data_IF_676503158484
#
_entry.id   IF_676503158484
#
_cell.length_a   1.000
_cell.length_b   1.000
_cell.length_c   1.000
_cell.angle_alpha   90.00
_cell.angle_beta   90.00
_cell.angle_gamma   90.00
#
_symmetry.space_group_name_H-M   'P 1'
#
loop_
_entity.id
_entity.type
_entity.pdbx_description
1 polymer ?
#
# COMPACT_ATOMS: atom_id res chain seq x y z
N UNK A 1 -7.53 -17.68 62.07
CA UNK A 1 -7.86 -18.33 60.64
C UNK A 1 -9.71 -17.67 60.54
N UNK A 2 -10.57 -17.33 60.08
CA UNK A 2 -10.03 -16.00 58.66
C UNK A 2 -10.34 -14.59 58.71
N UNK A 3 -9.61 -14.47 57.35
CA UNK A 3 -9.73 -13.10 56.90
C UNK A 3 -10.91 -12.85 56.42
N UNK A 4 -11.51 -11.48 56.05
CA UNK A 4 -12.32 -10.72 54.90
C UNK A 4 -12.30 -9.05 55.36
N UNK A 5 -11.55 -8.63 54.71
CA UNK A 5 -11.64 -7.41 53.92
C UNK A 5 -12.51 -7.03 53.26
N UNK A 6 -12.64 -6.04 52.93
CA UNK A 6 -13.42 -5.07 51.42
C UNK A 6 -14.82 -4.92 51.80
N UNK A 7 -15.57 -4.05 51.47
CA UNK A 7 -15.13 -2.93 50.91
C UNK A 7 -16.43 -1.71 51.07
N UNK A 8 -15.44 -0.59 50.97
CA UNK A 8 -16.13 0.54 51.28
C UNK A 8 -17.19 1.16 50.20
N UNK A 9 -18.72 1.33 50.51
CA UNK A 9 -19.41 1.86 49.99
C UNK A 9 -19.69 3.47 50.27
N UNK A 10 -19.48 4.40 49.55
CA UNK A 10 -19.16 5.67 49.22
C UNK A 10 -20.85 5.54 48.68
N UNK A 11 -21.73 5.62 49.55
CA UNK A 11 -23.20 6.02 49.46
C UNK A 11 -23.14 7.49 49.13
N UNK A 12 -23.69 8.02 47.92
CA UNK A 12 -24.09 9.34 47.32
C UNK A 12 -25.95 9.14 47.73
N UNK A 13 -25.93 9.45 49.00
CA UNK A 13 -26.94 10.18 48.99
C UNK A 13 -27.46 11.51 49.16
N UNK A 14 -28.10 12.57 48.07
CA UNK A 14 -28.56 13.72 48.02
C UNK A 14 -30.44 13.35 47.96
N UNK A 15 -30.33 13.61 49.14
CA UNK A 15 -32.33 13.99 49.43
C UNK A 15 -32.11 15.11 49.71
N UNK A 16 -33.38 15.62 49.06
CA UNK A 16 -33.99 17.13 49.01
C UNK A 16 -34.20 17.73 50.13
N UNK A 17 -33.63 18.76 50.57
CA UNK A 17 -33.58 20.08 51.23
C UNK A 17 -32.83 20.62 52.47
N UNK A 18 -31.97 21.51 52.15
CA UNK A 18 -31.22 22.52 52.69
C UNK A 18 -30.42 21.88 53.59
N UNK A 19 -28.98 22.16 54.15
CA UNK A 19 -28.24 23.14 54.98
C UNK A 19 -27.02 23.78 54.16
N UNK A 20 -27.34 25.49 54.28
CA UNK A 20 -26.43 26.22 54.64
C UNK A 20 -25.25 25.91 55.98
N UNK A 21 -24.33 25.56 55.52
CA UNK A 21 -23.10 25.42 56.51
C UNK A 21 -22.18 26.80 55.90
N UNK A 22 -21.41 27.53 56.91
CA UNK A 22 -20.80 29.04 56.63
C UNK A 22 -19.68 28.34 55.68
N UNK A 23 -18.86 29.57 55.20
CA UNK A 23 -17.69 29.94 54.87
C UNK A 23 -16.80 29.83 56.08
N UNK A 24 -15.96 29.14 55.99
CA UNK A 24 -14.53 29.36 56.65
C UNK A 24 -13.67 29.24 56.28
N UNK A 25 -12.96 29.95 55.55
CA UNK A 25 -11.98 29.94 55.18
C UNK A 25 -10.93 29.20 55.74
N UNK A 26 -10.54 28.13 55.14
CA UNK A 26 -9.20 27.05 55.44
C UNK A 26 -7.97 27.58 54.62
N UNK A 27 -7.70 28.06 54.64
CA UNK A 27 -6.08 28.40 53.59
C UNK A 27 -4.98 27.38 53.95
N UNK A 28 -5.26 26.28 53.33
CA UNK A 28 -3.94 25.09 53.47
C UNK A 28 -3.36 24.71 52.40
N UNK A 29 -2.88 26.11 51.59
CA UNK A 29 -1.49 25.57 51.14
C UNK A 29 -1.15 24.66 50.32
N UNK A 30 -2.46 24.31 49.35
CA UNK A 30 -1.85 23.09 48.50
C UNK A 30 -3.38 23.62 47.38
N UNK A 31 -2.97 24.26 46.00
CA UNK A 31 -4.29 24.23 45.44
C UNK A 31 -4.02 22.60 44.65
N UNK A 32 -5.09 21.87 45.63
CA UNK A 32 -5.78 20.63 44.64
C UNK A 32 -6.26 21.31 43.47
N UNK A 33 -6.30 20.60 42.68
CA UNK A 33 -6.96 20.77 41.29
C UNK A 33 -8.49 20.39 41.80
N UNK A 34 -9.30 21.57 41.46
CA UNK A 34 -10.91 21.22 41.55
C UNK A 34 -11.23 19.81 41.03
N UNK A 35 -12.33 19.29 41.91
CA UNK A 35 -12.59 18.08 41.61
C UNK A 35 -12.81 18.16 40.09
N UNK A 36 -12.37 16.80 39.26
CA UNK A 36 -13.42 16.99 37.74
C UNK A 36 -14.56 16.45 38.47
N UNK A 37 -15.60 17.55 37.74
CA UNK A 37 -16.85 17.24 38.29
C UNK A 37 -17.62 16.53 37.09
N UNK A 38 -18.04 15.30 37.58
CA UNK A 38 -19.08 14.52 36.36
C UNK A 38 -20.03 14.38 36.70
N UNK A 39 -21.10 14.96 35.37
CA UNK A 39 -22.24 14.93 35.65
C UNK A 39 -22.87 14.33 34.89
N UNK A 40 -23.99 13.77 35.11
CA UNK A 40 -25.33 13.25 34.38
C UNK A 40 -26.14 14.47 33.68
N UNK A 41 -25.87 14.59 32.18
CA UNK A 41 -26.36 15.66 31.47
C UNK A 41 -27.63 15.90 31.55
N UNK A 42 -28.08 15.82 32.17
CA UNK A 42 -29.86 15.90 32.10
C UNK A 42 -30.45 14.82 31.32
N UNK A 43 -31.21 14.17 32.01
CA UNK A 43 -32.28 12.91 31.20
C UNK A 43 -32.18 11.86 30.13
N UNK A 44 -30.48 11.79 29.92
CA UNK A 44 -30.64 11.64 28.33
C UNK A 44 -29.94 10.08 28.62
N UNK A 45 -28.75 10.18 29.58
CA UNK A 45 -28.13 8.78 29.86
C UNK A 45 -26.78 9.38 29.25
N UNK A 46 -26.29 10.68 29.90
CA UNK A 46 -25.33 11.55 28.82
C UNK A 46 -23.87 11.30 30.37
N UNK A 47 -23.08 11.23 29.75
CA UNK A 47 -21.94 11.59 30.94
C UNK A 47 -21.22 12.51 30.33
N UNK A 48 -21.11 13.85 31.45
CA UNK A 48 -20.50 15.14 30.98
C UNK A 48 -19.25 15.39 32.09
N UNK A 49 -17.76 15.48 32.06
CA UNK A 49 -16.45 15.25 32.82
C UNK A 49 -15.56 16.72 31.86
N UNK A 50 -15.38 17.58 33.47
CA UNK A 50 -14.31 18.50 32.94
C UNK A 50 -14.98 19.82 32.62
N UNK A 51 -14.62 20.73 32.86
CA UNK A 51 -14.82 22.75 32.48
C UNK A 51 -15.38 22.62 31.35
N UNK A 52 -16.93 23.43 30.88
CA UNK A 52 -16.82 23.45 29.41
C UNK A 52 -17.51 22.18 28.36
N UNK A 53 -16.80 21.30 28.74
CA UNK A 53 -17.11 20.17 28.25
C UNK A 53 -18.90 20.02 27.85
N UNK A 54 -19.10 19.49 26.74
CA UNK A 54 -20.90 19.47 26.34
C UNK A 54 -20.99 18.43 25.55
N UNK A 55 -22.71 17.98 25.73
CA UNK A 55 -23.33 16.88 24.87
C UNK A 55 -24.50 17.61 24.39
N UNK A 56 -24.58 16.85 22.99
CA UNK A 56 -25.79 17.90 22.44
C UNK A 56 -27.37 16.98 23.61
N UNK A 57 -28.16 17.26 23.02
CA UNK A 57 -30.03 17.18 23.24
C UNK A 57 -29.80 15.34 23.17
N UNK A 58 -28.96 15.40 22.62
CA UNK A 58 -28.92 13.66 22.16
C UNK A 58 -28.76 12.22 23.71
N UNK A 59 -29.32 11.42 23.37
CA UNK A 59 -29.07 10.27 24.03
C UNK A 59 -27.73 9.21 24.36
N UNK A 60 -27.02 8.97 25.41
CA UNK A 60 -25.92 8.06 25.20
C UNK A 60 -24.46 9.14 25.09
N UNK A 61 -24.71 9.58 24.93
CA UNK A 61 -23.61 10.91 24.70
C UNK A 61 -22.49 10.69 25.79
N UNK A 62 -21.06 10.71 25.31
CA UNK A 62 -20.16 10.67 26.49
C UNK A 62 -18.90 11.85 26.33
N UNK A 63 -18.95 12.83 27.04
CA UNK A 63 -17.76 14.23 26.90
C UNK A 63 -16.52 13.88 28.15
N UNK A 64 -15.55 14.14 28.10
CA UNK A 64 -14.79 13.69 29.19
C UNK A 64 -13.18 14.41 28.51
N UNK A 65 -13.39 16.02 29.31
CA UNK A 65 -12.22 16.73 29.13
C UNK A 65 -12.55 18.30 29.40
N UNK A 66 -11.49 19.14 29.11
CA UNK A 66 -11.82 20.58 29.13
C UNK A 66 -12.49 20.77 27.79
N UNK A 67 -13.56 21.49 28.07
CA UNK A 67 -13.86 21.86 26.28
C UNK A 67 -14.28 20.63 25.14
N UNK A 68 -13.98 19.41 25.73
CA UNK A 68 -14.54 18.22 24.75
C UNK A 68 -16.19 18.31 24.39
N UNK A 69 -16.49 17.83 23.10
CA UNK A 69 -18.16 18.15 22.90
C UNK A 69 -18.25 16.88 22.12
N UNK A 70 -19.24 15.87 22.66
CA UNK A 70 -19.76 14.80 22.47
C UNK A 70 -21.77 15.22 21.84
N UNK A 71 -22.28 16.61 20.70
CA UNK A 71 -23.00 16.56 20.12
C UNK A 71 -24.03 15.70 19.22
N UNK A 72 -23.01 14.79 18.99
CA UNK A 72 -23.70 13.67 17.93
C UNK A 72 -24.46 12.62 19.06
N UNK A 73 -25.57 11.71 18.23
CA UNK A 73 -26.52 10.83 19.39
C UNK A 73 -25.18 9.67 19.26
N UNK A 74 -25.38 9.08 20.72
CA UNK A 74 -24.72 7.96 21.05
C UNK A 74 -22.93 7.99 20.79
N UNK A 75 -22.49 9.81 20.77
CA UNK A 75 -21.28 9.85 19.98
C UNK A 75 -20.41 10.07 21.58
N UNK A 76 -19.04 9.85 21.40
CA UNK A 76 -17.96 9.59 22.45
C UNK A 76 -16.63 10.91 22.52
N UNK A 77 -16.69 11.85 23.07
CA UNK A 77 -15.63 12.45 22.95
C UNK A 77 -14.72 12.21 24.19
N UNK A 78 -13.50 12.13 24.06
CA UNK A 78 -12.30 12.07 25.40
C UNK A 78 -11.38 12.85 25.02
N UNK A 79 -10.81 13.86 25.77
CA UNK A 79 -9.06 14.67 25.35
C UNK A 79 -10.12 16.44 25.34
N UNK A 80 -8.80 17.48 25.52
CA UNK A 80 -9.14 18.65 25.39
C UNK A 80 -9.41 19.06 24.26
N UNK A 81 -10.74 19.80 24.25
CA UNK A 81 -11.05 20.02 22.75
C UNK A 81 -11.24 19.21 21.87
N UNK A 82 -11.79 17.48 22.38
CA UNK A 82 -12.13 16.47 21.49
C UNK A 82 -13.41 17.03 21.05
N UNK A 83 -13.95 16.37 19.70
CA UNK A 83 -15.48 16.88 18.77
C UNK A 83 -15.78 15.45 18.68
N UNK A 84 -16.78 15.04 19.10
CA UNK A 84 -17.70 13.78 18.00
C UNK A 84 -18.82 14.33 18.22
N UNK A 85 -19.42 14.58 16.63
CA UNK A 85 -20.15 15.87 16.13
C UNK A 85 -21.12 14.62 15.20
N UNK A 86 -21.33 13.74 14.71
CA UNK A 86 -21.56 12.54 14.26
C UNK A 86 -22.26 11.84 14.63
N UNK A 87 -23.28 11.14 14.38
CA UNK A 87 -24.29 10.17 15.39
C UNK A 87 -23.15 8.53 15.57
N UNK A 88 -22.92 8.05 16.42
CA UNK A 88 -22.26 6.80 16.63
C UNK A 88 -21.00 7.44 16.52
N UNK A 89 -20.27 8.19 16.83
CA UNK A 89 -19.19 8.95 16.30
C UNK A 89 -17.76 8.81 17.35
N UNK A 90 -16.64 8.30 17.28
CA UNK A 90 -15.83 8.40 18.68
C UNK A 90 -14.48 9.30 18.11
N UNK A 91 -14.25 10.04 19.02
CA UNK A 91 -13.68 10.94 19.31
C UNK A 91 -12.00 11.14 20.50
N UNK A 92 -11.44 10.34 20.36
CA UNK A 92 -10.18 10.43 21.66
C UNK A 92 -8.96 10.83 21.03
N UNK A 93 -8.84 11.76 21.73
CA UNK A 93 -7.11 12.79 22.07
C UNK A 93 -7.56 14.18 21.79
N UNK A 94 -6.64 14.94 22.12
CA UNK A 94 -6.59 16.21 22.41
C UNK A 94 -6.79 16.81 21.36
N UNK A 95 -8.10 17.97 21.05
CA UNK A 95 -8.03 18.13 19.79
C UNK A 95 -8.88 16.92 18.22
N UNK A 96 -8.64 15.98 18.74
CA UNK A 96 -9.52 14.86 17.98
C UNK A 96 -11.14 15.51 17.50
N UNK A 97 -11.30 14.97 16.11
CA UNK A 97 -12.43 15.21 15.30
C UNK A 97 -13.00 14.31 14.54
N UNK A 98 -14.38 14.00 15.41
CA UNK A 98 -15.41 12.92 14.43
C UNK A 98 -16.23 13.24 14.35
N UNK A 99 -16.63 13.73 12.96
CA UNK A 99 -17.97 14.50 12.40
C UNK A 99 -18.41 13.62 11.57
N UNK A 100 -17.88 12.69 10.82
CA UNK A 100 -18.81 12.05 10.17
C UNK A 100 -19.66 11.13 11.25
N UNK A 101 -20.84 10.08 10.17
CA UNK A 101 -21.87 9.45 10.93
C UNK A 101 -20.75 7.80 10.90
N UNK A 102 -21.14 7.47 12.18
CA UNK A 102 -19.98 5.77 12.78
C UNK A 102 -18.55 5.84 12.27
N UNK A 103 -18.05 7.43 12.61
CA UNK A 103 -16.57 7.83 11.78
C UNK A 103 -15.74 7.59 13.74
N UNK A 104 -14.65 7.22 13.52
CA UNK A 104 -13.75 7.17 14.49
C UNK A 104 -12.65 7.40 14.29
N UNK A 105 -12.30 8.64 14.99
CA UNK A 105 -10.93 9.47 15.39
C UNK A 105 -10.55 9.24 16.91
N UNK A 106 -8.91 8.82 16.79
CA UNK A 106 -8.04 8.52 17.80
C UNK A 106 -6.84 8.79 17.31
N UNK A 107 -6.64 9.66 18.00
CA UNK A 107 -5.16 10.39 18.38
C UNK A 107 -5.41 11.99 18.44
N UNK A 108 -4.50 12.51 19.04
CA UNK A 108 -4.13 14.33 19.17
C UNK A 108 -4.15 15.24 17.62
N UNK A 109 -5.78 16.27 17.40
CA UNK A 109 -5.60 16.11 15.94
C UNK A 109 -5.91 15.39 15.02
N UNK A 110 -6.26 14.17 15.34
CA UNK A 110 -6.89 13.19 14.10
C UNK A 110 -8.12 13.72 13.51
N UNK A 111 -8.68 13.23 12.33
CA UNK A 111 -9.85 13.70 11.58
C UNK A 111 -10.78 13.08 11.00
N UNK A 112 -11.86 12.61 11.82
CA UNK A 112 -12.52 11.63 11.05
C UNK A 112 -14.00 12.03 10.37
N UNK A 113 -13.65 12.66 8.88
CA UNK A 113 -14.73 13.92 8.82
C UNK A 113 -16.09 13.37 8.09
N UNK A 114 -16.34 11.75 7.15
CA UNK A 114 -17.28 11.17 6.67
C UNK A 114 -17.38 10.21 7.26
N UNK A 115 -18.47 9.43 6.65
CA UNK A 115 -19.51 8.47 7.50
C UNK A 115 -18.56 7.16 7.09
N UNK A 116 -18.63 6.61 8.49
CA UNK A 116 -17.78 5.27 8.47
C UNK A 116 -16.05 5.45 8.15
N UNK A 117 -15.36 6.91 8.83
CA UNK A 117 -14.26 7.09 8.91
C UNK A 117 -13.42 6.61 9.57
N UNK A 118 -12.31 6.17 9.37
CA UNK A 118 -11.64 5.78 10.48
C UNK A 118 -10.45 6.34 10.41
N UNK A 119 -9.80 7.27 11.33
CA UNK A 119 -8.40 7.94 11.91
C UNK A 119 -7.69 7.49 12.97
N UNK A 120 -6.85 6.68 12.78
CA UNK A 120 -6.09 6.29 14.18
C UNK A 120 -4.40 7.19 13.77
N UNK A 121 -4.54 7.80 14.58
CA UNK A 121 -2.61 8.37 15.03
C UNK A 121 -2.92 9.48 14.88
N UNK A 122 -1.40 10.72 15.51
CA UNK A 122 -1.79 12.32 15.63
C UNK A 122 -1.73 12.97 13.82
N UNK A 123 -2.56 13.71 14.09
CA UNK A 123 -2.51 14.07 12.74
C UNK A 123 -3.33 13.28 11.76
N UNK A 124 -3.62 11.92 12.37
CA UNK A 124 -4.27 11.11 10.38
C UNK A 124 -5.25 11.95 10.22
N UNK A 125 -5.47 11.72 8.89
CA UNK A 125 -7.12 11.93 8.38
C UNK A 125 -7.76 11.02 7.32
N UNK A 126 -8.89 10.81 8.13
CA UNK A 126 -9.99 9.70 6.87
C UNK A 126 -11.18 11.22 6.53
N UNK A 127 -10.66 11.54 5.04
CA UNK A 127 -11.99 12.18 4.91
C UNK A 127 -12.83 11.91 3.82
N UNK A 128 -12.26 10.69 3.25
CA UNK A 128 -13.35 9.65 2.36
C UNK A 128 -14.75 8.92 3.09
N UNK A 129 -15.95 8.79 2.51
CA UNK A 129 -16.27 8.14 2.99
C UNK A 129 -16.00 6.54 2.80
N UNK A 130 -16.55 5.46 4.45
CA UNK A 130 -15.46 4.37 4.32
C UNK A 130 -14.33 4.46 4.49
N UNK A 131 -13.37 5.30 4.39
CA UNK A 131 -12.05 5.76 4.88
C UNK A 131 -11.33 5.63 5.58
N UNK A 132 -10.47 4.80 5.89
CA UNK A 132 -9.19 4.35 6.69
C UNK A 132 -7.86 4.77 6.88
N UNK A 133 -7.59 5.77 7.75
CA UNK A 133 -5.83 6.49 7.63
C UNK A 133 -5.82 6.08 9.19
N UNK A 134 -5.06 5.19 9.18
CA UNK A 134 -3.66 4.84 10.60
C UNK A 134 -2.42 5.16 10.25
N UNK A 135 -1.69 5.67 11.35
CA UNK A 135 -0.70 6.04 11.42
C UNK A 135 -0.51 8.06 11.76
N UNK A 136 0.51 8.54 12.15
CA UNK A 136 0.90 9.80 12.03
C UNK A 136 0.82 10.04 10.76
N UNK A 137 0.14 11.71 10.53
CA UNK A 137 -0.26 12.09 9.57
C UNK A 137 -0.56 11.42 8.28
N UNK A 138 -1.11 10.07 8.45
CA UNK A 138 -1.90 9.04 7.62
C UNK A 138 -2.60 10.17 7.16
N UNK A 139 -3.02 9.83 5.55
CA UNK A 139 -4.53 10.76 5.13
C UNK A 139 -5.02 9.64 3.67
N UNK A 140 -6.05 9.26 4.10
CA UNK A 140 -7.02 8.83 3.24
C UNK A 140 -8.55 10.00 2.89
N UNK A 141 -8.29 10.05 1.78
CA UNK A 141 -9.06 10.99 1.25
C UNK A 141 -10.34 10.66 0.15
N UNK A 142 -9.28 9.48 -0.48
CA UNK A 142 -10.18 8.96 -1.44
C UNK A 142 -11.85 8.05 -1.41
N UNK A 143 -12.91 8.07 -1.27
CA UNK A 143 -14.27 6.87 -0.75
C UNK A 143 -13.31 5.50 -0.99
N UNK A 144 -13.82 4.80 -0.03
CA UNK A 144 -13.40 3.37 0.44
C UNK A 144 -11.66 3.31 0.49
N UNK A 145 -11.04 4.16 0.34
CA UNK A 145 -9.83 4.17 0.78
C UNK A 145 -8.83 3.81 1.67
N UNK A 146 -7.67 3.56 1.79
CA UNK A 146 -6.94 3.00 3.16
C UNK A 146 -5.25 3.38 2.68
N UNK A 147 -5.05 4.04 4.00
CA UNK A 147 -3.77 4.62 3.87
C UNK A 147 -3.76 4.55 5.56
N UNK A 148 -2.05 3.38 5.50
CA UNK A 148 -1.16 2.54 7.04
C UNK A 148 0.03 2.99 6.74
N UNK A 149 0.23 3.53 7.68
CA UNK A 149 1.43 4.11 7.73
C UNK A 149 1.94 5.67 7.85
N UNK A 150 2.98 6.33 8.45
CA UNK A 150 3.14 7.59 9.16
C UNK A 150 3.35 8.50 7.53
N UNK A 151 2.66 8.99 7.33
CA UNK A 151 2.66 10.29 6.15
C UNK A 151 2.10 9.44 5.20
N UNK A 152 1.36 7.87 4.72
CA UNK A 152 1.05 7.50 3.78
C UNK A 152 -0.12 8.48 3.47
N UNK A 153 -0.70 8.60 1.77
CA UNK A 153 -1.64 8.89 1.43
C UNK A 153 -2.31 8.14 0.27
N UNK A 154 -3.31 7.75 0.34
CA UNK A 154 -4.92 7.22 -0.28
C UNK A 154 -5.51 8.11 -0.70
N UNK A 155 -5.73 8.40 -2.09
CA UNK A 155 -6.16 9.51 -2.37
C UNK A 155 -7.24 9.04 -3.71
N UNK A 156 -6.85 8.11 -4.46
CA UNK A 156 -7.78 7.49 -5.21
C UNK A 156 -9.18 6.52 -4.40
N UNK A 157 -10.09 6.66 -5.06
CA UNK A 157 -10.97 6.17 -4.84
C UNK A 157 -10.85 4.26 -5.10
N UNK A 158 -11.35 3.94 -3.94
CA UNK A 158 -10.95 2.00 -3.21
C UNK A 158 -9.56 1.87 -3.90
N UNK A 159 -8.75 2.77 -3.18
CA UNK A 159 -6.94 2.83 -3.38
C UNK A 159 -6.54 2.52 -1.82
N UNK A 160 -5.43 1.91 -1.81
CA UNK A 160 -4.37 1.07 -0.82
C UNK A 160 -3.37 1.54 -0.29
N UNK A 161 -2.65 2.60 0.15
CA UNK A 161 -1.05 3.01 0.46
C UNK A 161 -1.20 2.19 1.92
N UNK A 162 0.36 1.17 1.97
CA UNK A 162 0.55 1.05 3.07
C UNK A 162 1.85 0.64 3.28
N UNK A 163 2.54 1.85 4.17
CA UNK A 163 3.98 2.37 3.95
C UNK A 163 3.84 3.82 4.39
N UNK A 164 5.22 3.41 5.31
CA UNK A 164 6.00 4.96 5.57
C UNK A 164 5.72 5.52 4.32
N UNK A 165 5.28 7.27 4.08
CA UNK A 165 5.36 7.86 2.70
C UNK A 165 4.66 7.16 1.36
N UNK A 166 4.03 6.17 1.54
CA UNK A 166 3.80 5.50 0.54
C UNK A 166 2.39 6.29 -0.35
N UNK A 167 2.09 6.29 -1.24
CA UNK A 167 1.24 7.11 -2.21
C UNK A 167 0.43 5.99 -3.40
N UNK A 168 -1.37 5.93 -2.96
CA UNK A 168 -1.96 5.36 -4.06
C UNK A 168 -3.23 6.89 -4.16
N UNK A 169 -2.72 7.37 -5.25
CA UNK A 169 -3.73 8.28 -5.99
C UNK A 169 -4.08 8.09 -7.14
N UNK A 170 -4.05 7.09 -7.74
CA UNK A 170 -4.86 6.36 -9.08
C UNK A 170 -6.40 5.72 -8.22
N UNK A 171 -7.50 5.72 -9.19
CA UNK A 171 -8.68 4.83 -8.83
C UNK A 171 -8.30 3.22 -8.84
N UNK A 172 -8.39 2.99 -7.63
CA UNK A 172 -8.18 1.56 -7.76
C UNK A 172 -6.80 0.91 -7.80
N UNK A 173 -6.31 1.66 -6.98
CA UNK A 173 -4.77 1.61 -7.10
C UNK A 173 -3.66 1.13 -5.51
N UNK A 174 -2.79 0.78 -5.87
CA UNK A 174 -2.56 -0.24 -4.59
C UNK A 174 -0.68 -0.27 -4.68
N UNK A 175 -0.45 0.77 -3.26
CA UNK A 175 1.07 0.90 -2.80
C UNK A 175 1.34 0.68 -1.79
N UNK A 176 2.33 -0.55 -2.14
CA UNK A 176 2.50 -1.34 -0.37
C UNK A 176 4.67 -1.47 -0.63
N UNK A 177 4.42 -0.37 0.69
CA UNK A 177 6.19 -0.34 0.92
C UNK A 177 6.35 1.05 1.05
N UNK A 178 8.00 1.48 1.83
CA UNK A 178 8.17 2.68 2.39
C UNK A 178 8.43 3.46 0.68
N UNK A 179 7.93 4.65 0.74
CA UNK A 179 8.09 5.62 -0.56
C UNK A 179 7.43 5.15 -1.69
N UNK A 180 6.67 3.74 -1.84
CA UNK A 180 5.97 3.24 -3.09
C UNK A 180 4.80 4.25 -3.42
N UNK A 181 4.87 4.41 -4.97
CA UNK A 181 3.70 5.16 -5.60
C UNK A 181 3.30 4.19 -6.73
N UNK A 182 1.85 4.27 -6.76
CA UNK A 182 0.70 4.10 -7.64
C UNK A 182 -0.20 4.90 -7.92
N UNK A 183 0.54 5.67 -9.27
CA UNK A 183 0.06 6.93 -9.60
C UNK A 183 -1.15 6.51 -10.66
N UNK A 184 -1.71 5.96 -11.48
CA UNK A 184 -2.54 5.44 -12.22
C UNK A 184 -3.86 4.60 -11.98
N UNK A 185 -4.47 4.48 -13.03
CA UNK A 185 -5.87 4.05 -12.52
C UNK A 185 -5.37 2.44 -12.60
N UNK A 186 -5.99 1.39 -11.49
CA UNK A 186 -5.78 0.15 -11.67
C UNK A 186 -4.84 -0.18 -11.60
N UNK A 187 -3.31 0.68 -11.52
CA UNK A 187 -1.38 0.55 -10.84
C UNK A 187 -1.76 -0.53 -9.53
N UNK A 188 -0.37 -1.17 -9.94
CA UNK A 188 -0.31 -1.72 -8.37
C UNK A 188 1.57 -1.99 -8.11
N UNK A 189 1.63 -0.75 -7.14
CA UNK A 189 3.62 -0.88 -6.73
C UNK A 189 3.92 -1.64 -5.35
N UNK A 190 4.17 -2.62 -5.44
CA UNK A 190 5.11 -3.06 -4.69
C UNK A 190 6.54 -3.58 -4.45
N UNK A 191 6.95 -2.73 -3.00
CA UNK A 191 8.69 -2.18 -2.76
C UNK A 191 8.86 -1.34 -2.43
N UNK A 192 10.26 -0.91 -1.69
CA UNK A 192 10.47 0.50 -1.47
C UNK A 192 10.42 1.01 -2.43
N UNK A 193 10.33 2.55 -2.96
CA UNK A 193 10.20 3.13 -4.06
C UNK A 193 9.72 2.87 -5.11
N UNK A 194 8.77 1.69 -5.44
CA UNK A 194 8.42 1.08 -6.39
C UNK A 194 7.05 2.24 -7.28
N UNK A 195 7.00 1.95 -8.51
CA UNK A 195 6.49 3.83 -9.29
C UNK A 195 5.38 3.01 -10.20
N UNK A 196 4.50 2.76 -9.81
CA UNK A 196 3.61 2.08 -11.27
C UNK A 196 2.42 3.24 -11.59
N UNK A 197 3.73 4.08 -12.68
CA UNK A 197 2.98 5.32 -13.31
C UNK A 197 2.00 5.06 -14.36
N UNK A 198 1.81 4.04 -14.95
CA UNK A 198 0.51 3.59 -16.09
C UNK A 198 -0.50 2.59 -15.79
N UNK A 199 -1.18 2.74 -16.71
CA UNK A 199 -2.54 2.17 -16.24
C UNK A 199 -2.69 0.81 -16.29
N UNK A 200 -3.40 0.15 -15.10
CA UNK A 200 -3.18 -1.15 -15.45
C UNK A 200 -2.15 -2.02 -15.22
N UNK A 201 -1.14 -1.28 -14.45
CA UNK A 201 0.66 -1.76 -14.46
C UNK A 201 0.39 -1.72 -12.93
N UNK A 202 2.08 -3.44 -13.07
CA UNK A 202 2.45 -3.58 -11.79
C UNK A 202 4.33 -3.41 -11.50
N UNK A 203 4.43 -2.59 -10.68
CA UNK A 203 5.12 -1.88 -10.50
C UNK A 203 6.10 -3.56 -9.15
N UNK A 204 6.69 -4.39 -9.47
CA UNK A 204 7.16 -5.77 -8.17
C UNK A 204 9.15 -4.94 -7.91
N UNK A 205 9.25 -4.87 -6.64
CA UNK A 205 10.08 -4.96 -6.42
C UNK A 205 10.78 -3.09 -5.43
N UNK A 206 11.95 -3.37 -5.56
CA UNK A 206 12.46 -2.02 -5.00
C UNK A 206 13.02 -1.21 -6.07
N UNK A 207 12.39 0.14 -6.01
CA UNK A 207 12.70 1.04 -6.80
C UNK A 207 12.51 0.48 -8.71
N UNK A 208 11.72 -0.50 -8.62
CA UNK A 208 10.89 -0.28 -9.91
C UNK A 208 9.69 0.15 -10.85
N UNK A 209 10.34 0.35 -11.60
CA UNK A 209 9.19 1.71 -12.48
C UNK A 209 8.35 0.90 -13.57
N UNK A 210 7.27 1.05 -13.93
CA UNK A 210 6.43 0.62 -14.56
C UNK A 210 7.09 1.92 -16.02
N UNK A 211 6.80 0.85 -17.21
CA UNK A 211 7.43 1.84 -18.65
C UNK A 211 6.52 2.25 -19.87
N UNK A 212 5.23 1.35 -19.48
CA UNK A 212 3.20 1.24 -20.23
C UNK A 212 3.08 0.73 -19.54
N UNK A 213 1.21 1.11 -20.31
CA UNK A 213 0.27 0.49 -19.98
C UNK A 213 0.00 -1.04 -19.64
N UNK A 214 -0.97 -1.68 -19.54
CA UNK A 214 -0.89 -2.93 -19.30
C UNK A 214 -0.23 -4.21 -19.00
N UNK A 215 0.67 -3.82 -17.95
CA UNK A 215 2.17 -4.13 -17.91
C UNK A 215 3.01 -4.60 -16.49
N UNK A 216 3.65 -5.51 -16.42
CA UNK A 216 4.49 -5.78 -14.93
C UNK A 216 5.71 -5.61 -15.45
N UNK A 217 6.42 -4.26 -14.21
CA UNK A 217 7.53 -4.18 -14.55
C UNK A 217 8.70 -4.98 -13.08
N UNK A 218 9.84 -5.66 -13.35
CA UNK A 218 10.06 -6.18 -11.98
C UNK A 218 11.72 -5.43 -11.47
N UNK A 219 12.08 -4.33 -12.55
CA UNK A 219 12.98 -3.14 -12.29
C UNK A 219 12.86 -2.36 -13.06
N UNK A 220 13.44 -1.61 -13.63
CA UNK A 220 13.56 -0.02 -14.32
C UNK A 220 14.65 -0.15 -15.11
N UNK A 221 14.78 0.78 -16.31
CA UNK A 221 15.67 0.27 -17.31
C UNK A 221 17.51 0.63 -16.84
N UNK A 222 17.85 0.98 -15.61
CA UNK A 222 19.11 0.66 -14.69
C UNK A 222 19.67 -0.57 -14.38
N UNK A 223 18.30 -1.30 -13.42
CA UNK A 223 18.43 -2.49 -13.01
C UNK A 223 16.83 -3.30 -13.65
N UNK A 224 17.98 -4.34 -14.14
CA UNK A 224 16.69 -5.43 -14.72
C UNK A 224 16.92 -6.65 -13.59
N UNK A 225 15.76 -7.27 -13.46
CA UNK A 225 15.90 -8.86 -12.38
C UNK A 225 15.66 -10.00 -13.26
N UNK A 226 16.46 -10.64 -12.65
CA UNK A 226 16.08 -12.59 -13.00
C UNK A 226 14.70 -13.03 -12.83
N UNK A 227 14.05 -13.94 -13.46
CA UNK A 227 12.50 -14.03 -12.99
C UNK A 227 13.20 -15.62 -12.93
N UNK A 228 13.18 -16.24 -11.66
CA UNK A 228 13.93 -17.47 -11.18
C UNK A 228 12.45 -18.37 -11.05
N UNK A 229 12.81 -20.16 -11.63
CA UNK A 229 11.73 -20.83 -10.50
C UNK A 229 10.46 -21.05 -11.38
N UNK A 230 10.93 -20.43 -12.93
CA UNK A 230 9.55 -20.74 -13.68
C UNK A 230 9.86 -22.30 -14.62
N UNK A 231 8.27 -23.05 -14.11
CA UNK A 231 8.18 -24.05 -15.15
C UNK A 231 8.48 -24.00 -16.38
N UNK A 232 8.40 -25.17 -17.22
CA UNK A 232 7.94 -25.48 -18.64
C UNK A 232 6.37 -24.41 -19.24
N UNK A 233 6.61 -23.60 -20.20
CA UNK A 233 5.46 -23.27 -20.94
C UNK A 233 4.56 -24.38 -21.53
N UNK A 234 3.42 -24.21 -21.35
CA UNK A 234 2.15 -25.28 -22.04
C UNK A 234 1.40 -24.75 -22.80
N UNK A 235 1.13 -23.67 -22.61
CA UNK A 235 0.20 -22.71 -23.44
C UNK A 235 1.13 -21.10 -24.19
N UNK A 236 0.23 -21.09 -25.29
CA UNK A 236 1.05 -20.06 -25.75
C UNK A 236 1.35 -18.53 -24.93
N UNK A 237 0.11 -18.70 -23.73
CA UNK A 237 0.57 -17.32 -23.31
C UNK A 237 1.51 -17.25 -22.07
N UNK A 238 2.55 -18.46 -21.75
CA UNK A 238 3.04 -19.07 -20.50
C UNK A 238 4.49 -17.88 -20.70
N UNK A 239 5.01 -17.96 -19.79
CA UNK A 239 6.53 -17.60 -20.21
C UNK A 239 7.56 -18.57 -20.23
N UNK A 240 8.75 -18.30 -21.31
CA UNK A 240 9.57 -19.71 -21.67
C UNK A 240 10.62 -19.37 -20.81
N UNK A 241 10.94 -20.71 -20.29
CA UNK A 241 12.22 -20.58 -19.55
C UNK A 241 13.94 -21.38 -20.32
N UNK A 242 14.98 -21.05 -19.91
CA UNK A 242 16.13 -20.76 -20.54
C UNK A 242 16.25 -22.54 -21.22
N UNK A 243 15.99 -23.42 -20.41
CA UNK A 243 15.85 -24.80 -20.69
C UNK A 243 15.14 -25.10 -21.99
N UNK A 244 13.48 -24.57 -22.26
CA UNK A 244 12.86 -24.59 -23.11
C UNK A 244 13.48 -23.85 -24.50
N UNK A 245 14.14 -22.78 -24.36
CA UNK A 245 14.37 -21.87 -25.26
C UNK A 245 15.89 -22.84 -25.84
N UNK A 246 16.47 -23.53 -24.93
CA UNK A 246 17.81 -24.35 -25.49
C UNK A 246 17.81 -25.22 -26.30
N UNK A 247 16.47 -26.11 -25.67
CA UNK A 247 15.96 -26.99 -26.61
C UNK A 247 15.14 -26.71 -27.76
N UNK A 248 14.52 -25.61 -28.10
CA UNK A 248 13.97 -25.01 -28.94
C UNK A 248 15.34 -24.94 -30.17
N UNK A 249 16.18 -24.48 -29.77
CA UNK A 249 17.26 -23.78 -30.62
C UNK A 249 17.82 -24.97 -30.82
N UNK A 250 18.16 -26.01 -30.37
CA UNK A 250 18.78 -27.41 -30.80
C UNK A 250 17.80 -27.85 -31.79
N UNK A 251 16.52 -28.19 -31.22
CA UNK A 251 15.30 -28.83 -32.40
C UNK A 251 15.40 -28.18 -33.45
N UNK A 252 16.00 -26.39 -34.01
CA UNK A 252 15.50 -25.81 -35.01
C UNK A 252 17.00 -26.10 -35.58
N UNK A 253 17.86 -27.40 -35.39
CA UNK A 253 19.04 -28.00 -36.11
C UNK A 253 19.77 -26.54 -35.78
N UNK A 254 20.33 -25.53 -34.66
CA UNK A 254 20.98 -24.82 -34.47
C UNK A 254 22.14 -24.48 -34.79
N UNK A 255 22.52 -23.06 -35.67
CA UNK A 255 23.61 -22.55 -35.79
C UNK A 255 24.64 -22.77 -34.89
N UNK A 256 24.46 -23.47 -33.50
CA UNK A 256 25.73 -23.81 -32.79
C UNK A 256 26.00 -24.93 -32.55
N UNK A 257 25.67 -25.80 -33.57
CA UNK A 257 26.16 -27.60 -33.74
C UNK A 257 25.85 -28.13 -34.99
N UNK A 258 25.37 -28.24 -36.19
CA UNK A 258 25.37 -28.93 -37.50
C UNK A 258 27.38 -28.28 -37.97
N UNK A 259 27.93 -29.16 -37.21
CA UNK A 259 29.45 -28.96 -37.87
C UNK A 259 29.44 -29.62 -40.03
N UNK A 260 29.10 -28.18 -40.25
CA UNK A 260 28.60 -28.45 -41.81
C UNK A 260 30.43 -28.34 -42.22
N UNK A 261 31.44 -28.30 -41.79
CA UNK A 261 32.78 -28.77 -41.78
C UNK A 261 32.89 -30.22 -43.07
N UNK A 262 32.50 -31.38 -42.48
CA UNK A 262 32.21 -32.48 -42.94
C UNK A 262 31.69 -32.17 -44.77
N UNK A 263 30.71 -31.50 -44.72
CA UNK A 263 29.93 -31.26 -45.74
C UNK A 263 30.80 -30.38 -46.80
N UNK A 264 31.06 -29.49 -46.41
CA UNK A 264 32.56 -28.41 -46.83
C UNK A 264 33.32 -29.20 -47.44
N UNK A 265 33.95 -29.59 -46.61
CA UNK A 265 35.30 -31.08 -46.75
C UNK A 265 34.98 -31.48 -47.92
N UNK A 266 33.58 -32.49 -48.06
CA UNK A 266 33.56 -33.32 -49.19
C UNK A 266 33.36 -32.47 -50.63
N UNK A 267 32.77 -31.22 -50.19
CA UNK A 267 32.50 -30.63 -51.53
C UNK A 267 33.97 -30.10 -52.01
N UNK A 268 34.64 -29.47 -51.42
CA UNK A 268 36.07 -29.23 -51.96
C UNK A 268 37.27 -30.25 -52.15
N UNK A 269 36.95 -31.84 -52.11
CA UNK A 269 37.60 -32.56 -52.21
C UNK A 269 36.45 -32.92 -53.71
N UNK A 270 35.96 -32.71 -54.24
CA UNK A 270 34.95 -32.81 -55.10
C UNK A 270 35.38 -31.99 -56.09
N UNK A 271 35.70 -30.48 -55.63
CA UNK A 271 36.25 -30.06 -56.13
C UNK A 271 37.83 -30.36 -56.74
N UNK A 272 38.33 -30.69 -55.67
CA UNK A 272 39.88 -30.72 -56.79
C UNK A 272 40.02 -31.88 -57.26
N UNK A 273 39.16 -32.96 -57.00
CA UNK A 273 38.74 -33.83 -58.22
C UNK A 273 38.29 -33.57 -59.82
N UNK A 274 37.93 -32.72 -59.76
CA UNK A 274 37.43 -31.93 -60.91
C UNK A 274 38.12 -30.89 -61.14
N UNK A 275 39.01 -30.45 -61.14
CA UNK A 275 40.48 -29.54 -61.55
C UNK A 275 41.04 -30.40 -61.65
N UNK A 276 41.35 -31.39 -61.31
CA UNK A 276 42.49 -32.93 -61.45
C UNK A 276 42.02 -33.33 -62.91
N UNK A 277 41.04 -33.47 -62.77
CA UNK A 277 40.51 -34.20 -64.37
C UNK A 277 40.67 -33.22 -65.50
N UNK A 278 39.68 -31.68 -65.36
CA UNK A 278 39.63 -31.05 -66.13
C UNK A 278 41.75 -30.46 -66.46
N UNK A 279 42.34 -30.05 -65.78
CA UNK A 279 43.58 -30.45 -65.97
C UNK A 279 44.25 -31.66 -67.14
N UNK A 280 44.16 -32.57 -66.52
CA UNK A 280 44.00 -33.83 -67.33
C UNK A 280 43.73 -33.67 -68.87
N UNK A 281 42.20 -33.19 -68.94
CA UNK A 281 42.01 -33.33 -70.13
C UNK A 281 42.54 -32.21 -71.07
N UNK A 282 42.94 -31.25 -70.50
CA UNK A 282 43.63 -30.17 -70.88
C UNK A 282 45.06 -30.04 -71.51
N UNK A 283 45.66 -31.52 -70.94
CA UNK A 283 47.02 -32.04 -71.23
C UNK A 283 47.23 -32.92 -72.46
N UNK A 284 45.90 -33.79 -72.38
CA UNK A 284 46.20 -34.64 -73.45
C UNK A 284 45.33 -33.81 -74.69
N UNK A 285 44.55 -32.72 -74.88
CA UNK A 285 44.21 -31.93 -75.90
C UNK A 285 45.50 -30.86 -76.37
N UNK A 286 46.18 -31.10 -75.48
CA UNK A 286 47.27 -30.36 -75.87
C UNK A 286 48.46 -31.12 -76.55
N UNK A 287 48.39 -32.46 -76.20
CA UNK A 287 49.54 -33.97 -76.89
C UNK A 287 48.66 -34.14 -77.90
N UNK A 288 47.45 -33.80 -78.06
CA UNK A 288 46.82 -34.63 -79.37
C UNK A 288 47.36 -33.33 -80.55
N UNK A 289 46.85 -32.28 -80.16
CA UNK A 289 47.09 -30.87 -80.94
C UNK A 289 48.97 -31.12 -81.41
N UNK A 290 49.57 -31.31 -80.62
CA UNK A 290 50.92 -31.78 -81.38
C UNK A 290 51.20 -32.37 -82.05
N UNK A 291 50.38 -33.57 -81.68
CA UNK A 291 50.39 -34.72 -82.41
C UNK A 291 49.92 -34.72 -84.66
N UNK A 292 48.69 -34.05 -84.09
CA UNK A 292 48.20 -33.74 -85.59
C UNK A 292 49.09 -32.27 -86.00
N UNK A 293 49.87 -32.00 -85.55
CA UNK A 293 50.49 -30.77 -86.28
C UNK A 293 52.02 -31.43 -86.78
N UNK A 294 52.43 -32.72 -86.19
CA UNK A 294 53.67 -33.19 -86.72
C UNK A 294 52.97 -33.94 -88.10
N UNK A 295 51.75 -34.60 -88.38
CA UNK A 295 51.62 -35.02 -89.21
C UNK A 295 50.84 -34.38 -90.92
N UNK A 296 50.77 -32.79 -90.81
CA UNK A 296 51.10 -32.42 -92.14
C UNK A 296 52.28 -32.04 -92.15
#
# INVERSE_FOLDING_TARGET
MSNSSIKNTHQFLLSTSAMIIAMVALNTGSAKAAPITCDDAGSANNVVCGTGATTGASTGATAIGGSANASGPNATAVGHNSRATGQISTATGISSLASGSESTAIGGQSAATNTQATAIGNRSTASGAFATAVGVASTASGVSSIAIGAGSLASGSDSVAIGLVSLADGEFATAVGRGSGAHAQNSSAFGYNANANHDSSVAIGQGSSTDRTLSVAFGNAGVLRQLTFIADATQNTDAVNLRQMNAAITAAGGFGGVNYQPQIDAANLRIDNLVTGVNTLNANYVLLQNSLNTQQ
#
